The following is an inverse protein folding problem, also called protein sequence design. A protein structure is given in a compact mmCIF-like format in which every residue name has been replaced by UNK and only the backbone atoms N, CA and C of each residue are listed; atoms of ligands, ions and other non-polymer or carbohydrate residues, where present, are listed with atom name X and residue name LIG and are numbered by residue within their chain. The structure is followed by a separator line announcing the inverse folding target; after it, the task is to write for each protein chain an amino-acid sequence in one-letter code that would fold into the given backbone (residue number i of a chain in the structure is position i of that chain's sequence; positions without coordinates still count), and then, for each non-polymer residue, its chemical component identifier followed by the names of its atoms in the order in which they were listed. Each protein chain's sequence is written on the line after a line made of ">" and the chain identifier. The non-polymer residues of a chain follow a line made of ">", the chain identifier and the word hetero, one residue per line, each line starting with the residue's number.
data_IF_813569868694
#
_entry.id   IF_813569868694
#
_cell.length_a   1.000
_cell.length_b   1.000
_cell.length_c   1.000
_cell.angle_alpha   90.00
_cell.angle_beta   90.00
_cell.angle_gamma   90.00
#
_symmetry.space_group_name_H-M   'P 1'
#
loop_
_entity.id
_entity.type
_entity.pdbx_description
1 polymer ?
#
# COMPACT_ATOMS: atom_id res chain seq x y z
N UNK A 1 -25.16 -19.07 -49.57
CA UNK A 1 -24.14 -18.51 -49.57
C UNK A 1 -23.83 -16.60 -49.40
N UNK A 2 -25.23 -16.66 -49.41
CA UNK A 2 -25.49 -14.88 -49.02
C UNK A 2 -25.29 -14.59 -47.84
N UNK A 3 -26.01 -15.20 -46.55
CA UNK A 3 -25.41 -15.19 -45.20
C UNK A 3 -24.13 -15.59 -44.32
N UNK A 4 -23.46 -16.11 -45.15
CA UNK A 4 -21.91 -16.02 -45.15
C UNK A 4 -21.17 -14.72 -45.36
N UNK A 5 -21.27 -14.21 -46.52
CA UNK A 5 -20.76 -13.00 -46.86
C UNK A 5 -21.12 -11.90 -46.06
N UNK A 6 -22.64 -11.86 -45.69
CA UNK A 6 -22.84 -10.95 -44.68
C UNK A 6 -22.20 -11.08 -43.86
N UNK A 7 -22.04 -12.21 -43.06
CA UNK A 7 -21.55 -12.52 -41.76
C UNK A 7 -19.94 -12.09 -41.70
N UNK A 8 -19.16 -12.75 -42.72
CA UNK A 8 -17.53 -11.54 -43.23
C UNK A 8 -18.01 -11.03 -43.06
N UNK A 9 -18.33 -9.57 -43.90
CA UNK A 9 -18.59 -8.64 -43.99
C UNK A 9 -18.58 -7.63 -42.44
N UNK A 10 -19.59 -8.05 -41.99
CA UNK A 10 -20.48 -7.68 -40.25
C UNK A 10 -18.66 -7.84 -39.35
N UNK A 11 -18.00 -9.41 -39.86
CA UNK A 11 -16.38 -9.44 -38.75
C UNK A 11 -15.77 -8.02 -38.98
N UNK A 12 -15.53 -8.02 -40.62
CA UNK A 12 -14.48 -7.13 -40.96
C UNK A 12 -14.84 -5.88 -40.38
N UNK A 13 -15.85 -5.15 -40.67
CA UNK A 13 -16.37 -4.25 -39.87
C UNK A 13 -15.84 -4.18 -38.55
N UNK A 14 -16.69 -4.84 -37.71
CA UNK A 14 -16.63 -4.87 -35.89
C UNK A 14 -14.54 -4.74 -35.63
N UNK A 15 -14.14 -5.83 -36.90
CA UNK A 15 -12.44 -6.01 -36.38
C UNK A 15 -11.66 -4.72 -36.61
N UNK A 16 -12.29 -3.47 -37.88
CA UNK A 16 -11.82 -2.16 -38.09
C UNK A 16 -12.54 -0.99 -36.90
N UNK A 17 -13.70 -1.29 -36.49
CA UNK A 17 -14.19 -0.30 -35.59
C UNK A 17 -13.60 -0.71 -34.50
N UNK A 18 -13.29 -1.23 -33.56
CA UNK A 18 -12.69 -1.88 -32.48
C UNK A 18 -11.04 -1.55 -32.79
N UNK A 19 -10.57 -2.05 -33.73
CA UNK A 19 -9.08 -1.34 -33.66
C UNK A 19 -8.86 -0.37 -33.79
N UNK A 20 -10.10 0.86 -34.80
CA UNK A 20 -9.62 2.26 -34.35
C UNK A 20 -9.75 3.13 -33.18
N UNK A 21 -11.09 2.34 -32.05
CA UNK A 21 -11.13 2.58 -30.80
C UNK A 21 -10.22 2.60 -29.86
N UNK A 22 -9.75 0.94 -30.06
CA UNK A 22 -8.14 0.40 -29.47
C UNK A 22 -7.42 1.43 -29.09
N UNK A 23 -6.86 2.39 -31.01
CA UNK A 23 -5.74 3.15 -31.07
C UNK A 23 -6.20 4.17 -30.21
N UNK A 24 -7.40 4.64 -30.86
CA UNK A 24 -7.81 6.17 -29.92
C UNK A 24 -7.87 6.40 -28.95
N UNK A 25 -8.28 5.03 -28.02
CA UNK A 25 -8.23 4.87 -26.55
C UNK A 25 -7.18 5.02 -26.03
N UNK A 26 -5.72 4.45 -26.45
CA UNK A 26 -4.42 4.40 -26.14
C UNK A 26 -4.02 5.81 -25.99
N UNK A 27 -4.38 6.44 -27.71
CA UNK A 27 -3.80 8.09 -28.06
C UNK A 27 -4.36 8.76 -26.24
N UNK A 28 -5.75 8.89 -26.16
CA UNK A 28 -6.05 9.49 -24.68
C UNK A 28 -5.71 8.94 -23.88
N UNK A 29 -4.67 8.58 -23.14
CA UNK A 29 -4.26 7.71 -22.10
C UNK A 29 -3.15 8.33 -22.20
N UNK A 30 -1.97 8.29 -23.01
CA UNK A 30 -1.08 8.90 -23.59
C UNK A 30 -1.22 10.23 -23.08
N UNK A 31 -2.05 10.94 -23.97
CA UNK A 31 -2.02 12.74 -23.42
C UNK A 31 -2.52 13.03 -22.64
N UNK A 32 -2.95 11.97 -21.61
CA UNK A 32 -3.73 12.54 -20.31
C UNK A 32 -2.78 11.55 -19.17
N UNK A 33 -1.37 10.97 -19.57
CA UNK A 33 -0.51 11.08 -18.59
C UNK A 33 -0.54 11.69 -17.36
N UNK A 34 0.21 12.87 -18.01
CA UNK A 34 0.30 13.99 -16.83
C UNK A 34 -0.69 14.22 -15.86
N UNK A 35 -1.91 14.15 -16.10
CA UNK A 35 -3.09 14.70 -15.59
C UNK A 35 -2.64 13.23 -14.47
N UNK A 36 -2.99 12.39 -14.88
CA UNK A 36 -2.92 11.16 -14.33
C UNK A 36 -1.55 10.98 -13.21
N UNK A 37 -0.69 11.15 -13.27
CA UNK A 37 0.53 11.32 -12.59
C UNK A 37 0.27 12.42 -11.25
N UNK A 38 -0.06 13.87 -12.30
CA UNK A 38 0.00 14.79 -10.90
C UNK A 38 -1.54 14.60 -10.05
N UNK A 39 -2.31 13.61 -10.53
CA UNK A 39 -3.66 13.38 -9.49
C UNK A 39 -2.89 11.75 -8.71
N UNK A 40 -2.43 11.21 -9.15
CA UNK A 40 -1.63 10.55 -8.12
C UNK A 40 -1.06 10.85 -6.95
N UNK A 41 0.23 11.87 -7.48
CA UNK A 41 0.88 12.68 -6.72
C UNK A 41 -0.04 13.61 -5.13
N UNK A 42 -0.96 14.37 -5.95
CA UNK A 42 -2.08 14.33 -4.86
C UNK A 42 -2.19 13.65 -4.11
N UNK A 43 -2.81 12.73 -4.61
CA UNK A 43 -3.02 11.68 -3.23
C UNK A 43 -2.15 10.87 -2.81
N UNK A 44 -0.97 10.98 -3.30
CA UNK A 44 0.31 10.72 -2.20
C UNK A 44 0.27 11.38 -1.28
N UNK A 45 0.32 12.84 -1.67
CA UNK A 45 0.90 14.01 -0.39
C UNK A 45 -0.33 14.00 0.71
N UNK A 46 -1.70 13.44 0.18
CA UNK A 46 -2.95 13.83 0.54
C UNK A 46 -3.22 12.39 1.82
N UNK A 47 -2.77 11.03 1.32
CA UNK A 47 -2.86 9.70 2.21
C UNK A 47 -1.50 9.68 2.74
N UNK A 48 -0.68 9.70 2.63
CA UNK A 48 1.20 9.30 2.95
C UNK A 48 2.06 10.43 2.51
N UNK A 49 1.76 11.81 3.32
CA UNK A 49 2.18 12.60 3.70
C UNK A 49 4.04 12.65 4.20
N UNK A 50 3.90 11.73 5.10
CA UNK A 50 5.32 10.59 5.39
C UNK A 50 5.92 10.38 4.68
N UNK A 51 5.61 9.89 3.49
CA UNK A 51 6.75 9.31 2.59
C UNK A 51 7.67 9.71 1.80
N UNK A 52 7.20 11.16 1.65
CA UNK A 52 8.49 11.74 1.37
C UNK A 52 9.05 11.56 -0.21
N UNK A 53 7.89 11.44 -1.25
CA UNK A 53 8.16 10.44 -2.33
C UNK A 53 6.91 11.39 -3.74
N UNK A 54 7.34 11.41 -4.69
CA UNK A 54 6.61 11.70 -5.76
C UNK A 54 6.72 10.40 -7.08
N UNK A 55 5.60 10.40 -7.65
CA UNK A 55 5.46 9.34 -8.96
C UNK A 55 5.83 10.27 -10.10
N UNK A 56 6.67 9.40 -11.01
CA UNK A 56 6.54 9.88 -12.24
C UNK A 56 6.82 8.91 -13.35
N UNK A 57 6.68 9.27 -14.13
CA UNK A 57 6.42 8.11 -15.60
C UNK A 57 7.46 8.03 -16.41
N UNK A 58 8.16 7.07 -17.67
CA UNK A 58 9.08 6.96 -18.40
C UNK A 58 8.99 5.89 -19.63
N UNK A 59 9.72 6.38 -20.51
CA UNK A 59 9.59 5.34 -21.53
C UNK A 59 8.42 4.63 -21.95
N UNK A 60 7.55 5.67 -22.40
CA UNK A 60 5.91 5.53 -22.67
C UNK A 60 6.00 5.27 -23.81
N UNK A 61 5.85 3.69 -24.00
CA UNK A 61 5.63 3.25 -25.99
C UNK A 61 4.54 2.91 -26.08
N UNK A 62 3.37 3.79 -27.01
CA UNK A 62 2.20 3.24 -27.25
C UNK A 62 2.13 2.43 -28.60
N UNK A 63 1.83 1.29 -28.56
CA UNK A 63 0.99 0.49 -29.81
C UNK A 63 -0.46 0.57 -30.60
N UNK A 64 -0.87 -0.23 -31.17
CA UNK A 64 -1.79 -0.33 -31.60
C UNK A 64 -3.38 -0.54 -30.49
N UNK A 65 -3.01 -1.73 -30.00
CA UNK A 65 -3.77 -1.89 -28.80
C UNK A 65 -2.99 -2.25 -27.47
N UNK A 66 -2.15 -2.04 -27.01
CA UNK A 66 -1.19 -1.76 -25.78
C UNK A 66 -0.44 -0.90 -25.98
N UNK A 67 0.07 -0.20 -24.40
CA UNK A 67 0.96 0.18 -24.87
C UNK A 67 2.10 -0.48 -23.30
N UNK A 68 3.61 -0.01 -23.26
CA UNK A 68 4.22 0.10 -22.25
C UNK A 68 4.64 1.37 -21.43
N UNK A 69 4.94 0.69 -20.17
CA UNK A 69 5.05 2.76 -19.31
C UNK A 69 5.91 1.83 -17.89
N UNK A 70 6.92 2.71 -17.86
CA UNK A 70 7.32 2.62 -16.50
C UNK A 70 7.41 3.83 -15.62
N UNK A 71 6.76 3.35 -14.60
CA UNK A 71 6.22 4.17 -13.50
C UNK A 71 7.50 4.33 -12.46
N UNK A 72 8.16 5.58 -11.75
CA UNK A 72 8.92 5.68 -10.91
C UNK A 72 8.91 6.21 -9.88
N UNK A 73 8.75 5.80 -8.81
CA UNK A 73 8.86 6.34 -7.26
C UNK A 73 10.00 7.21 -7.26
N UNK A 74 9.92 8.46 -6.77
CA UNK A 74 11.55 8.80 -6.38
C UNK A 74 11.35 9.94 -4.99
N UNK A 75 12.25 9.85 -4.40
CA UNK A 75 12.32 11.16 -3.35
C UNK A 75 11.95 12.40 -3.85
N UNK A 76 10.56 13.05 -3.24
CA UNK A 76 10.59 14.27 -3.72
C UNK A 76 11.37 15.59 -2.58
N UNK A 77 12.23 15.44 -1.71
CA UNK A 77 13.06 16.22 -0.85
C UNK A 77 12.78 16.41 -0.01
N UNK A 78 11.34 16.24 0.43
CA UNK A 78 10.82 16.82 1.59
C UNK A 78 10.92 16.28 2.90
N UNK A 79 11.58 14.71 2.87
CA UNK A 79 11.84 14.02 4.25
C UNK A 79 13.62 13.44 3.58
N UNK A 80 14.36 13.55 4.85
CA UNK A 80 15.63 13.06 4.75
C UNK A 80 15.93 12.19 6.03
N UNK A 81 17.01 11.77 5.79
CA UNK A 81 17.71 10.72 6.40
C UNK A 81 17.23 9.30 6.61
N UNK A 82 17.09 8.65 7.93
CA UNK A 82 16.59 7.34 8.14
C UNK A 82 14.87 7.41 7.88
N UNK A 83 14.54 8.53 8.12
CA UNK A 83 12.96 8.69 8.16
C UNK A 83 12.39 8.39 6.93
N UNK A 84 13.23 8.49 5.99
CA UNK A 84 12.41 9.04 4.60
C UNK A 84 12.71 7.63 3.94
N UNK A 85 11.54 7.43 2.84
CA UNK A 85 11.14 6.00 2.37
C UNK A 85 12.10 6.04 1.31
N UNK A 86 12.60 6.63 0.50
CA UNK A 86 13.67 6.15 -0.68
C UNK A 86 14.44 7.54 -0.02
N UNK A 87 15.91 7.10 -0.46
CA UNK A 87 17.41 7.82 -0.24
C UNK A 87 17.13 8.74 -1.94
N UNK A 88 17.70 9.89 -1.37
CA UNK A 88 17.47 10.57 -2.46
C UNK A 88 18.58 9.81 -4.08
N UNK A 89 18.03 9.76 -4.85
CA UNK A 89 18.89 9.17 -6.18
C UNK A 89 18.05 7.68 -6.49
N UNK A 90 17.59 7.30 -5.55
CA UNK A 90 16.97 6.00 -5.13
C UNK A 90 15.72 6.10 -6.06
N UNK A 91 15.44 4.49 -6.86
CA UNK A 91 14.20 5.06 -7.35
C UNK A 91 13.67 3.15 -7.21
N UNK A 92 12.40 3.59 -7.11
CA UNK A 92 11.43 2.47 -6.79
C UNK A 92 10.60 2.12 -8.16
N UNK A 93 10.59 1.55 -9.10
CA UNK A 93 9.70 1.51 -10.58
C UNK A 93 8.99 -0.12 -10.17
N UNK A 94 8.07 0.30 -11.37
CA UNK A 94 6.76 -0.29 -11.57
C UNK A 94 7.26 -0.36 -13.31
N UNK A 95 6.78 -1.61 -14.41
CA UNK A 95 6.49 -1.81 -15.66
C UNK A 95 5.50 -2.13 -15.71
N UNK A 96 4.46 -1.72 -16.68
CA UNK A 96 3.16 -1.25 -16.80
C UNK A 96 2.72 -2.12 -18.35
N UNK A 97 2.25 -2.82 -18.72
CA UNK A 97 1.66 -3.22 -19.91
C UNK A 97 0.08 -2.65 -19.76
N UNK A 98 -0.57 -1.89 -20.61
CA UNK A 98 -1.64 -1.25 -20.07
C UNK A 98 -1.84 -1.49 -22.17
N UNK A 99 -3.04 -2.79 -22.18
CA UNK A 99 -4.03 -2.44 -23.04
C UNK A 99 -5.29 -1.99 -23.25
N UNK A 100 -5.47 -1.37 -24.18
CA UNK A 100 -6.45 0.08 -24.04
C UNK A 100 -8.06 -0.76 -24.70
N UNK A 101 -9.08 0.13 -24.33
CA UNK A 101 -10.00 0.01 -24.59
C UNK A 101 -11.06 0.20 -26.13
N UNK A 102 -12.27 -0.62 -26.72
CA UNK A 102 -13.09 -0.87 -25.14
C UNK A 102 -13.00 -2.09 -24.97
N UNK A 103 -12.43 -2.99 -25.44
CA UNK A 103 -12.39 -4.33 -25.21
C UNK A 103 -10.56 -4.62 -25.50
N UNK A 104 -10.08 -4.67 -24.07
CA UNK A 104 -8.49 -4.81 -23.96
C UNK A 104 -8.34 -6.41 -24.44
N UNK A 105 -7.34 -6.48 -24.77
CA UNK A 105 -7.11 -8.09 -25.60
C UNK A 105 -7.06 -9.07 -24.15
N UNK A 106 -6.17 -8.22 -23.24
CA UNK A 106 -5.95 -9.00 -21.96
C UNK A 106 -7.07 -9.55 -21.46
N UNK A 107 -8.14 -8.75 -21.34
CA UNK A 107 -9.60 -9.35 -20.81
C UNK A 107 -10.47 -9.90 -21.86
N UNK A 108 -10.45 -10.42 -22.75
CA UNK A 108 -10.80 -10.58 -23.92
C UNK A 108 -10.33 -12.11 -24.02
N UNK A 109 -8.81 -12.64 -23.26
CA UNK A 109 -8.17 -13.54 -23.27
C UNK A 109 -8.96 -14.45 -21.96
N UNK A 110 -9.06 -13.67 -20.96
CA UNK A 110 -10.15 -13.88 -20.12
C UNK A 110 -11.75 -14.34 -20.24
N UNK A 111 -12.02 -14.23 -21.47
CA UNK A 111 -13.80 -14.32 -21.64
C UNK A 111 -13.91 -13.14 -21.29
N UNK A 112 -13.58 -12.01 -20.53
CA UNK A 112 -14.49 -11.13 -20.12
C UNK A 112 -14.42 -10.11 -21.06
N UNK A 113 -16.09 -9.68 -21.89
CA UNK A 113 -16.59 -9.04 -22.54
C UNK A 113 -17.30 -7.81 -21.89
N UNK A 114 -16.74 -6.85 -20.76
CA UNK A 114 -17.18 -6.18 -20.09
C UNK A 114 -16.20 -4.64 -20.26
N UNK A 115 -17.24 -3.89 -21.47
CA UNK A 115 -16.29 -2.37 -22.06
C UNK A 115 -15.74 -1.80 -20.21
N UNK A 116 -14.59 -1.94 -21.11
CA UNK A 116 -13.20 -1.04 -20.25
C UNK A 116 -12.65 -0.63 -20.88
N UNK A 117 -12.05 1.05 -20.49
CA UNK A 117 -10.80 1.72 -20.95
C UNK A 117 -9.44 0.90 -21.08
N UNK A 118 -9.22 0.34 -20.16
CA UNK A 118 -7.81 -0.29 -20.12
C UNK A 118 -7.62 -1.44 -19.37
N UNK A 119 -7.20 -2.09 -19.39
CA UNK A 119 -6.22 -3.50 -18.40
C UNK A 119 -4.84 -3.00 -18.89
N UNK A 120 -4.43 -3.25 -17.30
CA UNK A 120 -2.83 -2.80 -17.03
C UNK A 120 -2.53 -3.74 -16.01
N UNK A 121 -1.36 -4.67 -16.71
CA UNK A 121 -0.56 -5.64 -16.02
C UNK A 121 0.82 -4.70 -15.38
N UNK A 122 1.12 -4.97 -13.98
CA UNK A 122 1.67 -4.27 -12.97
C UNK A 122 3.14 -5.17 -12.57
N UNK A 123 4.19 -5.30 -12.85
CA UNK A 123 4.86 -5.85 -11.75
C UNK A 123 6.21 -4.40 -11.34
N UNK A 124 6.75 -5.23 -10.21
CA UNK A 124 8.02 -3.94 -9.34
C UNK A 124 8.66 -4.72 -10.50
N UNK A 125 9.97 -3.57 -10.80
CA UNK A 125 11.20 -3.63 -11.59
C UNK A 125 12.47 -4.16 -10.45
N UNK A 126 13.29 -4.99 -11.24
CA UNK A 126 14.65 -4.94 -10.40
C UNK A 126 15.86 -3.62 -10.04
N UNK A 127 15.56 -2.74 -9.34
CA UNK A 127 16.22 -1.48 -9.03
C UNK A 127 16.97 -1.74 -8.60
N UNK A 128 17.98 -0.88 -7.67
CA UNK A 128 19.06 -0.92 -6.62
C UNK A 128 18.39 -1.01 -5.65
N UNK A 129 17.02 0.08 -5.36
CA UNK A 129 16.64 -0.12 -4.22
C UNK A 129 15.74 -1.23 -3.86
N UNK A 130 14.93 -1.79 -4.72
CA UNK A 130 14.37 -3.14 -4.81
C UNK A 130 15.37 -4.31 -4.44
N UNK A 131 16.52 -4.33 -4.90
CA UNK A 131 17.47 -5.70 -5.35
C UNK A 131 17.39 -6.25 -4.16
N UNK A 132 16.97 -6.14 -2.77
CA UNK A 132 17.04 -7.13 -1.55
C UNK A 132 15.54 -8.12 -2.06
N UNK A 133 14.99 -7.33 -1.99
CA UNK A 133 13.37 -8.06 -2.34
C UNK A 133 13.88 -9.49 -3.72
N UNK A 134 14.32 -8.54 -4.70
CA UNK A 134 14.31 -9.59 -5.53
C UNK A 134 15.44 -10.69 -5.36
N UNK A 135 16.61 -10.49 -4.46
CA UNK A 135 17.81 -11.87 -3.79
C UNK A 135 16.67 -12.52 -3.13
N UNK A 136 15.35 -11.96 -2.11
CA UNK A 136 14.48 -12.34 -1.49
C UNK A 136 13.87 -13.90 -2.52
N UNK A 137 12.74 -13.09 -3.62
CA UNK A 137 12.08 -13.63 -4.70
C UNK A 137 12.82 -14.75 -5.81
N UNK A 138 13.87 -14.66 -5.67
CA UNK A 138 14.73 -15.38 -6.51
C UNK A 138 14.49 -14.59 -7.76
N UNK A 139 14.80 -13.46 -8.12
CA UNK A 139 14.70 -13.15 -9.39
C UNK A 139 13.06 -11.98 -9.92
N UNK A 140 11.97 -12.50 -9.15
CA UNK A 140 11.01 -12.42 -9.90
C UNK A 140 10.58 -11.30 -8.82
N UNK A 141 9.47 -10.49 -9.45
CA UNK A 141 8.98 -9.57 -8.36
C UNK A 141 7.86 -10.29 -7.84
N UNK A 142 7.81 -9.24 -6.49
CA UNK A 142 7.26 -10.05 -5.25
C UNK A 142 5.58 -10.01 -5.46
N UNK A 143 5.38 -9.10 -6.41
CA UNK A 143 3.88 -9.20 -6.86
C UNK A 143 3.66 -9.00 -8.11
N UNK A 144 2.32 -9.44 -8.59
CA UNK A 144 1.71 -8.66 -9.48
C UNK A 144 0.39 -8.34 -9.71
N UNK A 145 0.16 -7.52 -10.53
CA UNK A 145 -0.84 -6.94 -10.31
C UNK A 145 -2.23 -6.58 -11.97
N UNK A 146 -3.33 -7.21 -11.74
CA UNK A 146 -3.96 -7.39 -13.15
C UNK A 146 -5.23 -6.51 -12.75
N UNK A 147 -5.03 -5.31 -13.07
CA UNK A 147 -5.96 -3.87 -12.96
C UNK A 147 -6.87 -3.44 -14.04
N UNK A 148 -8.39 -3.95 -14.21
CA UNK A 148 -9.06 -2.90 -15.29
C UNK A 148 -10.26 -2.08 -14.57
N UNK A 149 -9.30 -1.02 -15.70
CA UNK A 149 -10.38 0.32 -15.09
C UNK A 149 -11.29 0.98 -16.55
N UNK A 150 -12.49 1.14 -15.69
CA UNK A 150 -13.92 1.13 -16.41
C UNK A 150 -14.02 2.62 -16.99
N UNK A 151 -14.75 2.50 -18.12
CA UNK A 151 -14.90 4.26 -18.47
C UNK A 151 -15.45 5.32 -17.66
N UNK A 152 -15.51 5.06 -16.76
CA UNK A 152 -15.80 5.95 -15.71
C UNK A 152 -15.04 6.13 -14.53
N UNK A 153 -13.90 5.33 -14.81
CA UNK A 153 -12.28 5.36 -14.40
C UNK A 153 -12.36 4.54 -12.75
N UNK A 154 -13.79 3.55 -12.77
CA UNK A 154 -13.62 2.40 -11.53
C UNK A 154 -12.36 1.59 -12.31
N UNK A 155 -11.88 0.97 -10.98
CA UNK A 155 -10.53 0.07 -11.13
C UNK A 155 -11.11 -1.17 -10.17
N UNK A 156 -11.43 -2.23 -11.20
CA UNK A 156 -10.95 -3.60 -10.64
C UNK A 156 -9.85 -4.46 -10.22
N UNK A 157 -9.06 -4.92 -9.47
CA UNK A 157 -7.32 -5.50 -9.52
C UNK A 157 -7.90 -6.34 -8.55
N UNK A 158 -6.96 -7.37 -9.34
CA UNK A 158 -6.58 -8.58 -9.00
C UNK A 158 -4.88 -8.72 -8.65
N UNK A 159 -4.79 -9.06 -7.46
CA UNK A 159 -3.12 -8.79 -6.83
C UNK A 159 -2.53 -10.21 -6.28
N UNK A 160 -1.61 -10.65 -6.70
CA UNK A 160 -0.73 -11.99 -6.42
C UNK A 160 0.39 -11.29 -5.46
N UNK A 161 0.46 -12.07 -4.37
CA UNK A 161 1.63 -11.75 -3.68
C UNK A 161 2.48 -13.37 -3.95
N UNK A 162 3.62 -13.20 -4.49
CA UNK A 162 4.29 -14.86 -5.15
C UNK A 162 4.64 -15.24 -3.37
N UNK A 163 4.50 -16.87 -3.31
CA UNK A 163 5.27 -17.32 -2.02
C UNK A 163 7.16 -17.41 -1.97
N UNK A 164 7.16 -16.76 -0.83
CA UNK A 164 8.58 -16.93 -0.62
C UNK A 164 9.50 -17.99 0.68
N UNK A 165 10.46 -18.57 -0.23
CA UNK A 165 11.15 -18.86 0.89
C UNK A 165 12.66 -18.69 0.50
N UNK A 166 13.07 -18.36 1.79
CA UNK A 166 14.42 -17.57 1.99
C UNK A 166 14.72 -17.73 3.09
N UNK A 167 16.00 -18.21 3.28
CA UNK A 167 16.85 -18.47 4.49
C UNK A 167 18.71 -17.80 4.11
N UNK A 168 18.66 -17.20 5.43
CA UNK A 168 19.74 -16.04 5.40
C UNK A 168 20.79 -16.06 6.49
N UNK A 169 22.09 -16.38 6.78
CA UNK A 169 22.51 -16.23 8.75
C UNK A 169 21.37 -16.48 9.46
N UNK A 170 21.13 -17.85 9.38
CA UNK A 170 20.50 -18.75 10.57
C UNK A 170 18.85 -18.10 10.51
N UNK A 171 18.49 -17.52 10.14
CA UNK A 171 16.90 -16.73 9.81
C UNK A 171 16.31 -17.61 8.51
N UNK A 172 15.21 -17.73 8.54
CA UNK A 172 14.67 -18.36 7.31
C UNK A 172 13.16 -17.41 7.46
N UNK A 173 12.72 -17.56 6.21
CA UNK A 173 10.90 -16.91 5.98
C UNK A 173 10.60 -17.92 5.24
N UNK A 174 9.86 -18.82 5.43
CA UNK A 174 8.43 -19.09 4.50
C UNK A 174 7.28 -18.53 4.42
N UNK A 175 6.42 -18.27 3.48
CA UNK A 175 5.34 -17.56 2.92
C UNK A 175 4.89 -17.91 2.05
N UNK A 176 3.36 -18.29 1.95
CA UNK A 176 2.62 -18.69 1.43
C UNK A 176 2.08 -18.59 -0.25
N UNK A 177 2.48 -16.87 -0.02
CA UNK A 177 2.09 -16.19 -1.01
C UNK A 177 0.54 -15.57 -0.57
N UNK A 178 0.02 -14.52 -1.18
CA UNK A 178 -1.11 -13.82 -0.77
C UNK A 178 -2.15 -13.24 -2.07
N UNK A 179 -3.10 -13.19 -1.84
CA UNK A 179 -4.27 -12.91 -2.70
C UNK A 179 -4.82 -12.27 -2.29
N UNK A 180 -4.48 -10.65 -3.05
CA UNK A 180 -5.92 -9.71 -3.09
C UNK A 180 -6.62 -8.88 -4.07
N UNK A 181 -8.35 -8.83 -3.86
CA UNK A 181 -8.89 -8.31 -5.02
C UNK A 181 -9.57 -6.94 -4.30
N UNK A 182 -9.65 -5.87 -5.35
CA UNK A 182 -9.52 -4.80 -4.82
C UNK A 182 -10.93 -3.63 -6.20
N UNK A 183 -11.65 -3.73 -5.53
CA UNK A 183 -12.53 -2.59 -6.69
C UNK A 183 -13.18 -1.45 -5.73
N UNK A 184 -12.20 -0.22 -6.95
CA UNK A 184 -12.25 0.95 -5.96
C UNK A 184 -12.99 1.87 -6.98
N UNK A 185 -13.88 2.76 -6.55
CA UNK A 185 -14.19 3.48 -7.42
C UNK A 185 -13.31 5.02 -7.84
N UNK A 186 -13.32 6.01 -8.86
CA UNK A 186 -12.49 6.68 -9.20
C UNK A 186 -12.20 7.52 -8.15
N UNK A 187 -13.27 8.31 -7.53
CA UNK A 187 -13.15 8.92 -6.65
C UNK A 187 -12.48 8.53 -4.94
N UNK A 188 -12.12 7.52 -4.81
CA UNK A 188 -11.96 6.75 -3.93
C UNK A 188 -12.80 6.87 -2.62
N UNK A 189 -14.67 6.91 -2.94
CA UNK A 189 -15.79 7.17 -2.07
C UNK A 189 -16.00 5.63 -1.87
N UNK A 190 -15.96 4.62 -2.81
CA UNK A 190 -16.30 3.33 -2.86
C UNK A 190 -14.90 2.25 -2.80
N UNK A 191 -15.16 1.54 -1.48
CA UNK A 191 -13.45 0.47 -1.80
C UNK A 191 -14.29 -0.55 -0.75
N UNK A 192 -13.83 -2.13 -1.88
CA UNK A 192 -14.32 -2.95 -1.43
C UNK A 192 -12.73 -3.76 -1.82
N UNK A 193 -11.94 -4.74 -0.42
CA UNK A 193 -10.92 -5.42 -0.82
C UNK A 193 -11.50 -6.73 -0.29
N UNK A 194 -10.83 -7.76 -0.71
CA UNK A 194 -11.06 -9.08 -0.64
C UNK A 194 -9.20 -9.96 -0.49
N UNK A 195 -8.88 -9.93 0.61
CA UNK A 195 -7.68 -10.53 0.92
C UNK A 195 -7.13 -11.65 1.39
N UNK A 196 -6.43 -12.50 1.13
CA UNK A 196 -6.03 -13.49 2.24
C UNK A 196 -4.87 -14.32 1.97
N UNK A 197 -4.18 -15.17 2.85
CA UNK A 197 -2.78 -15.69 2.84
C UNK A 197 -2.77 -16.96 3.57
N UNK A 198 -2.22 -18.23 3.34
CA UNK A 198 -2.32 -19.27 3.78
C UNK A 198 -1.39 -19.33 5.19
N UNK A 199 -0.36 -19.01 4.83
CA UNK A 199 0.76 -19.42 6.12
C UNK A 199 1.94 -18.28 5.82
N UNK A 200 2.26 -18.00 7.14
CA UNK A 200 3.91 -16.98 7.31
C UNK A 200 4.73 -17.90 8.24
N UNK A 201 6.36 -18.01 8.35
CA UNK A 201 6.55 -18.05 8.87
C UNK A 201 8.16 -18.00 8.93
N UNK A 202 8.59 -17.29 10.32
CA UNK A 202 9.54 -16.25 10.42
C UNK A 202 10.36 -17.36 11.67
N UNK A 203 11.59 -17.86 11.22
CA UNK A 203 12.55 -18.75 11.95
C UNK A 203 13.89 -17.94 11.84
N UNK A 204 14.61 -17.93 13.57
CA UNK A 204 16.17 -17.00 13.79
C UNK A 204 15.98 -16.90 14.95
N UNK A 205 17.46 -16.42 15.36
CA UNK A 205 17.90 -16.59 16.76
C UNK A 205 17.15 -15.25 17.81
N UNK A 206 16.44 -15.23 19.04
CA UNK A 206 15.84 -14.58 19.66
C UNK A 206 17.13 -13.36 20.31
N UNK A 207 17.17 -12.28 21.21
CA UNK A 207 18.06 -11.59 21.89
C UNK A 207 18.95 -12.37 22.90
N UNK A 208 18.28 -13.79 23.29
CA UNK A 208 18.86 -14.70 23.62
C UNK A 208 19.90 -15.99 23.20
N UNK A 209 20.00 -15.82 21.98
CA UNK A 209 21.03 -16.76 21.19
C UNK A 209 19.70 -18.09 21.03
N UNK A 210 18.53 -18.31 20.97
CA UNK A 210 17.70 -18.93 21.48
C UNK A 210 17.17 -19.53 20.13
N UNK A 211 16.65 -20.57 19.47
CA UNK A 211 16.14 -20.54 17.92
C UNK A 211 14.32 -20.11 18.47
N UNK A 212 14.00 -19.13 17.50
CA UNK A 212 12.60 -18.52 17.95
C UNK A 212 11.98 -18.68 16.53
N UNK A 213 10.58 -19.25 16.69
CA UNK A 213 9.85 -19.22 15.38
C UNK A 213 8.71 -18.59 15.39
N UNK A 214 7.86 -17.66 15.05
CA UNK A 214 6.86 -17.17 14.68
C UNK A 214 6.36 -17.87 13.55
N UNK A 215 4.65 -18.18 13.65
CA UNK A 215 4.08 -18.88 12.55
C UNK A 215 2.96 -18.20 12.89
N UNK A 216 2.45 -17.48 11.23
CA UNK A 216 0.83 -17.22 11.33
C UNK A 216 0.35 -18.40 10.34
N UNK A 217 -0.89 -18.66 10.56
CA UNK A 217 -1.87 -19.31 10.05
C UNK A 217 -3.04 -19.03 9.39
N UNK A 218 -3.62 -18.78 8.20
CA UNK A 218 -4.69 -18.61 7.64
C UNK A 218 -4.82 -16.81 8.16
N UNK A 219 -4.84 -15.92 7.33
CA UNK A 219 -5.12 -14.38 7.74
C UNK A 219 -6.21 -14.59 6.57
N UNK A 220 -7.09 -13.60 6.87
CA UNK A 220 -8.24 -13.32 5.67
C UNK A 220 -8.50 -11.80 6.25
N UNK A 221 -8.98 -10.50 5.43
CA UNK A 221 -9.25 -9.21 5.26
C UNK A 221 -10.01 -9.10 4.34
N UNK A 222 -11.34 -8.54 4.89
CA UNK A 222 -12.38 -8.30 4.07
C UNK A 222 -12.70 -6.76 4.50
N UNK A 223 -13.04 -5.92 3.39
CA UNK A 223 -13.34 -3.91 3.34
C UNK A 223 -14.41 -4.06 2.60
N UNK A 224 -15.65 -3.90 2.83
CA UNK A 224 -16.27 -2.98 2.02
C UNK A 224 -17.01 -1.91 3.03
N UNK A 225 -16.46 -0.40 2.15
CA UNK A 225 -16.66 0.87 2.77
C UNK A 225 -17.10 1.89 1.22
N UNK A 226 -17.92 2.87 1.82
CA UNK A 226 -18.03 3.86 1.25
C UNK A 226 -17.76 5.22 2.03
N UNK A 227 -17.94 6.36 1.66
CA UNK A 227 -18.13 7.61 1.99
C UNK A 227 -19.32 7.93 2.58
N UNK A 228 -19.30 8.57 3.73
CA UNK A 228 -20.71 8.96 4.50
C UNK A 228 -20.63 10.57 4.00
N UNK A 229 -21.85 10.97 4.45
CA UNK A 229 -22.58 12.31 4.38
C UNK A 229 -21.92 13.39 5.40
N UNK A 230 -20.54 13.00 6.09
CA UNK A 230 -19.18 13.17 6.97
C UNK A 230 -18.29 12.93 6.51
N UNK A 231 -18.31 13.04 5.21
CA UNK A 231 -17.05 12.49 4.40
C UNK A 231 -15.64 11.39 5.34
N UNK A 232 -16.62 10.29 6.14
CA UNK A 232 -15.55 9.54 6.39
C UNK A 232 -16.13 8.25 6.05
N UNK A 233 -15.07 7.32 5.82
CA UNK A 233 -15.52 5.65 5.44
C UNK A 233 -16.17 5.27 6.07
N UNK A 234 -17.30 4.54 5.80
CA UNK A 234 -18.25 4.11 6.60
C UNK A 234 -18.48 2.85 5.75
N UNK A 235 -18.77 1.49 6.64
CA UNK A 235 -19.11 0.49 6.04
C UNK A 235 -18.98 -1.00 6.94
N UNK A 236 -18.53 -1.76 6.51
CA UNK A 236 -17.46 -3.36 7.37
C UNK A 236 -16.27 -3.44 6.83
N UNK A 237 -15.39 -4.02 8.06
CA UNK A 237 -14.46 -5.05 8.11
C UNK A 237 -14.52 -5.65 8.82
N UNK A 238 -13.81 -6.99 8.22
CA UNK A 238 -12.75 -7.95 8.80
C UNK A 238 -11.83 -8.70 8.74
N UNK A 239 -11.45 -8.65 10.05
CA UNK A 239 -10.23 -9.35 9.92
C UNK A 239 -9.48 -10.73 10.49
N UNK A 240 -9.50 -11.80 10.28
CA UNK A 240 -9.09 -12.93 10.57
C UNK A 240 -8.19 -13.48 10.51
N UNK A 241 -7.31 -14.05 11.79
CA UNK A 241 -6.56 -14.97 11.91
C UNK A 241 -6.58 -16.25 12.72
N UNK A 242 -6.28 -17.39 11.69
CA UNK A 242 -6.82 -18.60 12.11
C UNK A 242 -6.08 -19.15 13.10
N UNK A 243 -4.61 -19.04 13.23
CA UNK A 243 -3.35 -19.16 14.52
C UNK A 243 -2.14 -18.11 14.13
N UNK A 244 -2.06 -17.85 15.77
CA UNK A 244 -1.19 -17.38 15.76
C UNK A 244 0.31 -17.91 16.77
N UNK A 245 1.28 -18.51 16.64
CA UNK A 245 2.22 -19.14 17.10
C UNK A 245 3.54 -18.99 17.34
N UNK A 246 3.94 -19.02 18.68
CA UNK A 246 5.42 -18.84 19.13
C UNK A 246 6.35 -19.90 19.65
N UNK A 247 6.94 -20.42 19.34
CA UNK A 247 8.13 -21.46 19.45
C UNK A 247 9.59 -21.17 19.59
N UNK A 248 9.86 -21.46 21.23
CA UNK A 248 11.21 -20.94 20.98
C UNK A 248 12.04 -22.79 21.82
N UNK A 249 13.26 -22.72 21.01
CA UNK A 249 13.61 -24.30 20.79
C UNK A 249 12.88 -25.23 20.86
N UNK A 250 11.75 -25.13 19.98
CA UNK A 250 10.87 -26.38 19.74
C UNK A 250 9.78 -27.01 20.63
N UNK A 251 9.75 -25.28 21.51
CA UNK A 251 8.98 -25.87 22.54
C UNK A 251 8.02 -24.66 22.35
N UNK A 252 6.06 -24.71 22.52
CA UNK A 252 5.20 -23.84 22.70
C UNK A 252 5.65 -23.02 23.71
N UNK A 253 5.41 -21.87 23.24
CA UNK A 253 5.78 -20.46 23.95
C UNK A 253 4.11 -19.91 24.07
N UNK A 254 3.81 -19.68 23.15
CA UNK A 254 2.33 -18.78 22.86
C UNK A 254 1.30 -18.94 21.32
N UNK A 255 0.59 -19.81 21.85
CA UNK A 255 -0.60 -19.82 20.89
C UNK A 255 -2.28 -18.76 20.86
N UNK A 256 -2.32 -18.34 19.91
CA UNK A 256 -3.34 -17.63 20.11
C UNK A 256 -4.14 -18.22 18.73
N UNK A 257 -5.30 -19.04 19.19
CA UNK A 257 -6.38 -19.52 18.17
C UNK A 257 -7.53 -18.60 17.99
N UNK A 258 -7.97 -18.86 16.67
CA UNK A 258 -8.98 -17.72 16.41
C UNK A 258 -9.64 -16.44 16.44
N UNK A 259 -8.09 -15.71 16.27
CA UNK A 259 -8.35 -14.54 16.14
C UNK A 259 -9.79 -13.62 15.12
N UNK A 260 -10.38 -13.12 16.01
CA UNK A 260 -11.21 -11.97 14.66
C UNK A 260 -11.58 -10.77 14.77
N UNK A 261 -11.52 -9.94 14.31
CA UNK A 261 -12.13 -8.35 14.25
C UNK A 261 -13.01 -8.58 13.18
N UNK A 262 -14.38 -7.78 14.01
CA UNK A 262 -14.80 -7.38 12.69
C UNK A 262 -15.48 -5.75 13.36
N UNK A 263 -15.99 -5.03 12.56
CA UNK A 263 -16.46 -3.58 12.36
C UNK A 263 -17.12 -3.46 11.57
N UNK A 264 -18.39 -2.39 11.87
CA UNK A 264 -19.16 -1.93 11.30
C UNK A 264 -19.52 -0.66 11.68
N UNK A 265 -19.71 0.38 10.42
CA UNK A 265 -19.77 1.67 11.18
C UNK A 265 -20.79 2.20 9.99
N UNK A 266 -21.98 3.19 10.94
CA UNK A 266 -22.85 3.74 10.13
C UNK A 266 -23.26 5.28 10.32
N UNK A 267 -24.24 5.47 9.74
CA UNK A 267 -24.52 6.84 10.15
C UNK A 267 -26.29 7.02 9.83
N UNK A 268 -26.80 7.94 10.32
CA UNK A 268 -28.22 8.44 10.27
C UNK A 268 -28.15 10.04 10.53
N UNK A 269 -28.99 11.02 10.08
CA UNK A 269 -28.87 12.08 9.68
C UNK A 269 -28.21 12.99 10.13
N UNK A 270 -27.95 12.58 11.55
CA UNK A 270 -27.05 13.44 12.07
C UNK A 270 -26.07 13.31 13.32
N UNK A 271 -26.34 12.03 13.03
CA UNK A 271 -24.87 10.80 14.10
C UNK A 271 -24.31 9.82 13.58
N UNK A 272 -22.97 9.64 13.99
CA UNK A 272 -22.44 8.29 13.50
C UNK A 272 -22.98 7.23 14.21
N UNK A 273 -22.81 5.90 13.75
CA UNK A 273 -23.44 4.56 15.03
C UNK A 273 -21.65 3.69 14.46
N UNK A 274 -21.36 2.86 15.37
CA UNK A 274 -20.67 1.92 15.22
C UNK A 274 -20.95 0.71 16.20
N UNK A 275 -20.08 -0.43 15.92
CA UNK A 275 -19.61 -1.50 16.67
C UNK A 275 -18.50 -2.26 16.33
N UNK A 276 -17.66 -2.63 17.24
CA UNK A 276 -16.36 -3.49 17.09
C UNK A 276 -16.15 -4.55 17.56
N UNK A 277 -16.50 -5.55 17.33
CA UNK A 277 -16.53 -6.90 17.15
C UNK A 277 -15.16 -7.89 17.41
N UNK A 278 -14.59 -7.84 18.90
CA UNK A 278 -13.54 -8.81 19.02
C UNK A 278 -13.52 -10.23 19.63
N UNK A 279 -12.77 -11.17 18.85
CA UNK A 279 -13.05 -12.58 20.29
C UNK A 279 -11.70 -13.16 19.65
N UNK A 280 -11.84 -14.13 20.24
CA UNK A 280 -10.58 -14.96 19.88
C UNK A 280 -10.40 -16.27 20.77
N UNK A 281 -10.49 -17.47 20.27
CA UNK A 281 -10.87 -19.11 20.38
C UNK A 281 -10.23 -19.22 21.44
N UNK A 282 -9.12 -19.16 21.62
CA UNK A 282 -8.03 -19.73 22.77
C UNK A 282 -6.45 -18.75 22.78
N UNK A 283 -6.17 -18.12 24.07
CA UNK A 283 -5.23 -18.43 24.27
C UNK A 283 -3.89 -19.31 25.15
N UNK A 284 -3.29 -19.89 24.73
CA UNK A 284 -2.43 -20.70 25.55
C UNK A 284 -0.88 -19.79 25.49
N UNK A 285 -0.43 -20.09 27.23
CA UNK A 285 0.75 -19.83 26.86
C UNK A 285 1.85 -20.90 27.74
N UNK A 286 2.82 -21.34 27.39
CA UNK A 286 3.25 -22.62 27.53
C UNK A 286 2.50 -24.11 27.60
N UNK A 287 1.69 -23.86 26.20
CA UNK A 287 0.79 -25.17 26.49
C UNK A 287 -0.53 -25.17 27.46
N UNK A 288 -0.02 -24.29 28.48
CA UNK A 288 -1.48 -23.93 29.30
C UNK A 288 -2.61 -22.92 28.72
N UNK A 289 -4.41 -23.55 28.72
CA UNK A 289 -5.27 -22.99 28.12
C UNK A 289 -5.35 -21.81 29.33
N UNK A 290 -5.45 -20.19 28.48
CA UNK A 290 -5.51 -19.64 29.51
C UNK A 290 -7.31 -18.95 29.24
N UNK A 291 -8.12 -19.43 28.17
CA UNK A 291 -9.37 -19.14 27.97
C UNK A 291 -9.47 -18.60 26.31
N UNK A 292 -10.63 -18.50 26.08
CA UNK A 292 -11.32 -17.55 25.28
C UNK A 292 -11.27 -16.01 25.77
N UNK A 293 -11.57 -14.88 24.66
CA UNK A 293 -11.94 -13.49 24.95
C UNK A 293 -12.89 -13.13 23.91
N UNK A 294 -13.85 -12.28 24.42
CA UNK A 294 -14.42 -11.41 23.55
C UNK A 294 -14.87 -10.72 24.32
N UNK A 295 -14.70 -9.51 23.30
CA UNK A 295 -14.85 -7.63 24.07
C UNK A 295 -15.87 -7.24 22.47
N UNK A 296 -17.28 -6.59 22.71
CA UNK A 296 -18.24 -5.95 21.91
C UNK A 296 -18.18 -4.35 22.09
N UNK A 297 -17.94 -3.41 21.54
CA UNK A 297 -18.13 -2.36 21.88
C UNK A 297 -18.81 -1.75 20.93
N UNK A 298 -20.21 -0.85 21.32
CA UNK A 298 -21.19 -0.36 20.44
C UNK A 298 -21.48 1.10 20.56
N UNK A 299 -21.27 2.09 19.60
CA UNK A 299 -21.16 3.46 19.68
C UNK A 299 -22.52 3.31 19.54
N UNK A 300 -23.11 4.43 19.98
CA UNK A 300 -24.54 5.22 18.94
C UNK A 300 -24.33 7.03 19.46
N UNK A 301 -25.18 7.59 18.62
CA UNK A 301 -25.27 8.41 18.84
C UNK A 301 -23.97 9.72 18.97
N UNK A 302 -22.92 9.49 18.02
CA UNK A 302 -21.42 9.74 18.23
C UNK A 302 -21.79 11.46 17.10
N UNK A 303 -21.89 12.27 17.72
CA UNK A 303 -21.88 13.74 17.08
C UNK A 303 -20.30 13.94 16.04
N UNK A 304 -21.81 14.53 15.41
CA UNK A 304 -20.44 15.64 14.04
C UNK A 304 -19.28 16.36 14.66
N UNK A 305 -18.85 16.66 16.14
CA UNK A 305 -17.83 17.52 16.19
C UNK A 305 -16.77 16.29 16.51
N UNK A 306 -17.39 15.08 16.68
CA UNK A 306 -16.28 14.04 17.45
C UNK A 306 -15.94 14.05 16.13
N UNK A 307 -16.85 13.30 15.12
CA UNK A 307 -16.42 12.86 13.73
C UNK A 307 -15.33 14.06 13.15
N UNK A 308 -15.72 15.28 13.22
CA UNK A 308 -14.75 16.14 12.61
C UNK A 308 -13.34 15.99 13.25
N UNK A 309 -12.85 15.56 14.83
CA UNK A 309 -12.09 15.61 15.22
C UNK A 309 -11.25 14.44 15.14
N UNK A 310 -11.37 12.73 14.47
CA UNK A 310 -11.07 12.01 13.53
C UNK A 310 -10.60 11.58 12.54
N UNK A 311 -10.88 12.85 11.96
CA UNK A 311 -10.51 13.31 10.42
C UNK A 311 -9.16 13.95 10.57
N UNK A 312 -8.94 14.73 11.30
CA UNK A 312 -7.94 15.26 12.08
C UNK A 312 -6.62 14.63 11.21
N UNK A 313 -5.68 14.67 10.99
CA UNK A 313 -4.26 13.44 11.58
C UNK A 313 -3.84 13.77 12.74
N UNK A 314 -3.39 12.91 13.73
CA UNK A 314 -2.80 12.87 14.97
C UNK A 314 -1.37 14.02 14.37
N UNK A 315 -1.81 15.42 14.87
CA UNK A 315 -0.30 16.17 14.88
C UNK A 315 0.00 15.77 16.19
N UNK A 316 1.34 15.86 16.08
CA UNK A 316 1.80 14.97 17.32
C UNK A 316 1.92 16.30 18.63
N UNK A 317 1.54 16.31 19.70
CA UNK A 317 2.02 17.15 20.39
C UNK A 317 3.39 17.89 20.49
N UNK A 318 3.30 19.19 19.95
CA UNK A 318 4.21 19.89 19.98
C UNK A 318 4.85 19.78 21.31
N UNK A 319 6.15 18.96 21.58
CA UNK A 319 6.95 19.08 22.38
C UNK A 319 7.22 20.69 22.31
N UNK A 320 6.52 21.61 23.16
CA UNK A 320 7.44 23.02 23.81
C UNK A 320 8.05 22.76 24.87
N UNK A 321 9.51 22.47 24.51
CA UNK A 321 10.42 23.26 25.32
C UNK A 321 10.28 24.64 25.48
N UNK A 322 9.44 25.33 26.41
CA UNK A 322 9.65 26.36 26.73
C UNK A 322 10.98 26.33 27.76
N UNK A 323 12.38 26.57 27.07
CA UNK A 323 13.14 26.88 27.98
C UNK A 323 13.25 28.60 28.67
N UNK A 324 12.42 28.96 29.79
CA UNK A 324 12.05 29.79 30.25
C UNK A 324 13.71 30.47 31.17
N UNK A 325 14.56 30.57 30.00
CA UNK A 325 15.76 31.27 30.75
C UNK A 325 15.77 32.69 31.72
N UNK A 326 15.78 32.94 32.42
CA UNK A 326 15.69 34.47 33.40
C UNK A 326 16.74 34.98 32.58
N UNK A 327 16.24 36.37 32.50
CA UNK A 327 16.51 37.58 31.87
C UNK A 327 17.47 37.67 33.62
N UNK A 328 18.64 38.26 34.07
CA UNK A 328 19.45 38.70 34.89
C UNK A 328 20.53 40.22 34.35
N UNK A 329 20.05 40.84 34.47
CA UNK A 329 21.22 41.62 34.14
C UNK A 329 21.95 42.18 35.42
N UNK A 330 23.00 42.76 35.06
CA UNK A 330 23.95 43.72 34.92
C UNK A 330 25.15 43.75 34.88
N UNK A 331 25.45 45.28 34.27
CA UNK A 331 26.46 46.06 34.06
C UNK A 331 28.10 45.48 33.17
N UNK A 332 28.25 46.12 32.16
CA UNK A 332 28.47 47.50 32.42
C UNK A 332 30.22 47.64 32.20
N UNK A 333 30.80 47.39 31.46
CA UNK A 333 32.20 48.32 30.77
C UNK A 333 32.82 48.08 29.89
N UNK A 334 33.06 49.19 29.15
CA UNK A 334 34.33 49.33 27.67
C UNK A 334 35.43 49.07 28.29
N UNK A 335 36.34 48.46 27.31
CA UNK A 335 37.60 49.60 26.25
C UNK A 335 38.16 48.57 25.65
N UNK A 336 38.74 48.95 24.78
CA UNK A 336 39.91 48.06 23.64
C UNK A 336 41.20 48.43 24.50
N UNK A 337 42.12 47.46 23.41
CA UNK A 337 43.56 47.33 23.56
C UNK A 337 44.22 46.28 22.44
N UNK A 338 45.63 46.66 21.88
CA UNK A 338 45.84 46.50 20.66
C UNK A 338 46.67 45.16 21.40
N UNK A 339 47.57 44.46 20.84
CA UNK A 339 48.98 43.80 20.94
C UNK A 339 49.08 42.91 20.35
N UNK A 340 49.50 42.45 19.06
CA UNK A 340 50.20 41.46 18.21
C UNK A 340 51.20 40.79 19.22
N UNK A 341 52.52 39.54 18.58
CA UNK A 341 52.15 38.24 18.12
C UNK A 341 52.40 37.15 18.93
N UNK A 342 52.51 36.23 17.86
CA UNK A 342 53.63 34.87 18.35
C UNK A 342 53.71 33.89 18.86
N UNK A 343 53.06 32.55 18.56
CA UNK A 343 53.41 31.58 18.10
C UNK A 343 53.13 30.55 17.15
N UNK A 344 53.31 30.03 16.29
CA UNK A 344 52.99 28.80 15.47
C UNK A 344 54.31 27.64 16.10
N UNK A 345 54.26 26.79 16.22
CA UNK A 345 53.93 25.69 14.79
C UNK A 345 53.25 24.13 15.64
N UNK A 346 52.09 23.34 14.77
CA UNK A 346 52.82 22.13 14.24
C UNK A 346 52.56 21.34 14.98
N UNK A 347 51.64 20.11 14.25
CA UNK A 347 52.08 18.74 14.41
C UNK A 347 50.85 17.92 15.32
N UNK A 348 49.70 17.43 14.98
CA UNK A 348 49.64 16.21 14.18
C UNK A 348 49.60 14.75 14.83
N UNK A 349 47.99 14.44 15.14
CA UNK A 349 48.09 12.84 15.01
C UNK A 349 46.15 12.47 14.97
#
# INVERSE_FOLDING_TARGET
>A
MKKSLVAVGVIVVLGAAWTGASWYTGKLIEQRMGEVVANANTQLKAYLPKAGVKLGYENYQRGLFSSQVRYVLRADGTISGDDAALQPGDELAFLETIDHGPFPFAQLKKFNLIPSMASVHTELENTPAAKTLFDITKGKSLFSADSRIAYNGDTSSAIEVIPVDYQKNGSSLKFSGATINADIARDLKAIQLDGSSDSAVITGPNQFGQNEQVSLQGLSLKTDTHAGKFDLSLGNQTLAVKQLKVTVDQKDTLTLDGFNLASQFGETDSNLNGQIDYTMDALKIQDRDFGAGKLSLKIDKLGRAVAEGIRRPLQPAGHGHDAAGRNNGRRGLSAADHGNPDAKPAIAA
#
